data_IF_312811855755
#
_entry.id   IF_312811855755
#
_cell.length_a   1.000
_cell.length_b   1.000
_cell.length_c   1.000
_cell.angle_alpha   90.00
_cell.angle_beta   90.00
_cell.angle_gamma   90.00
#
_symmetry.space_group_name_H-M   'P 1'
#
loop_
_entity.id
_entity.type
_entity.pdbx_description
1 polymer ?
#
# COMPACT_ATOMS: atom_id res chain seq x y z
N UNK A 1 -16.80 -2.92 20.20
CA UNK A 1 -16.41 -1.28 20.66
C UNK A 1 -17.00 -0.28 20.16
N UNK A 2 -16.47 -0.05 18.41
CA UNK A 2 -17.39 0.69 17.66
C UNK A 2 -18.85 0.98 18.47
N UNK A 3 -19.88 -0.11 18.65
CA UNK A 3 -21.53 0.27 19.13
C UNK A 3 -21.13 0.96 20.06
N UNK A 4 -20.39 0.84 21.37
CA UNK A 4 -20.46 1.82 22.49
C UNK A 4 -19.89 3.57 21.98
N UNK A 5 -19.19 3.50 21.16
CA UNK A 5 -19.25 4.76 20.89
C UNK A 5 -20.15 5.50 19.83
N UNK A 6 -21.26 4.84 19.71
CA UNK A 6 -22.42 5.29 18.54
C UNK A 6 -21.77 5.24 17.24
N UNK A 7 -21.05 3.78 16.79
CA UNK A 7 -20.48 4.25 15.51
C UNK A 7 -21.25 2.37 14.90
N UNK A 8 -22.28 2.49 13.98
CA UNK A 8 -22.88 1.12 13.12
C UNK A 8 -21.78 0.79 12.15
N UNK A 9 -20.95 -0.40 12.50
CA UNK A 9 -20.39 -1.02 10.93
C UNK A 9 -21.01 -2.23 10.93
N UNK A 10 -20.58 -2.86 9.81
CA UNK A 10 -20.76 -4.30 9.48
C UNK A 10 -19.52 -4.96 8.72
N UNK A 11 -19.06 -6.56 8.76
CA UNK A 11 -17.91 -7.05 8.09
C UNK A 11 -18.32 -6.53 6.43
N UNK A 12 -16.89 -6.52 6.19
CA UNK A 12 -16.99 -6.36 4.43
C UNK A 12 -17.40 -7.77 3.94
N UNK A 13 -17.80 -7.76 3.05
CA UNK A 13 -18.22 -9.29 2.20
C UNK A 13 -16.93 -10.22 1.98
N UNK A 14 -16.08 -9.27 1.32
CA UNK A 14 -14.71 -9.56 0.82
C UNK A 14 -13.43 -9.62 1.14
N UNK A 15 -13.33 -8.60 2.45
CA UNK A 15 -12.29 -8.20 3.07
C UNK A 15 -12.24 -8.41 4.74
N UNK A 16 -11.73 -9.88 5.06
CA UNK A 16 -11.85 -10.51 6.11
C UNK A 16 -11.74 -9.44 7.44
N UNK A 17 -10.74 -8.51 7.08
CA UNK A 17 -10.16 -7.11 8.38
C UNK A 17 -10.98 -5.89 7.94
N UNK A 18 -12.09 -6.11 7.06
CA UNK A 18 -12.27 -4.59 7.08
C UNK A 18 -13.81 -4.41 7.40
N UNK A 19 -14.08 -3.36 7.87
CA UNK A 19 -15.66 -2.81 8.36
C UNK A 19 -16.12 -1.74 7.54
N UNK A 20 -17.37 -1.66 7.06
CA UNK A 20 -18.29 -0.55 6.14
C UNK A 20 -18.61 0.42 7.57
N UNK A 21 -18.55 1.22 7.71
CA UNK A 21 -19.14 2.00 8.55
C UNK A 21 -20.46 3.02 8.19
N UNK A 22 -21.43 2.50 8.46
CA UNK A 22 -22.85 3.28 7.74
C UNK A 22 -23.14 4.02 8.33
N UNK A 23 -22.93 4.38 9.82
CA UNK A 23 -23.46 5.33 10.84
C UNK A 23 -22.43 6.15 11.53
N UNK A 24 -21.89 7.38 12.25
CA UNK A 24 -20.80 7.84 12.53
C UNK A 24 -19.41 7.99 12.51
N UNK A 25 -19.37 8.03 11.05
CA UNK A 25 -17.72 7.87 10.31
C UNK A 25 -17.04 9.46 10.88
N UNK A 26 -17.85 9.91 11.35
CA UNK A 26 -16.68 11.60 12.10
C UNK A 26 -16.25 11.38 13.38
N UNK A 27 -16.89 9.93 14.17
CA UNK A 27 -16.80 9.85 15.45
C UNK A 27 -15.44 8.62 15.65
N UNK A 28 -14.69 8.18 14.64
CA UNK A 28 -14.14 7.09 14.64
C UNK A 28 -12.49 7.71 15.14
N UNK A 29 -11.95 8.63 14.52
CA UNK A 29 -11.27 8.88 15.40
C UNK A 29 -11.00 9.45 16.50
N UNK A 30 -12.09 9.62 17.03
CA UNK A 30 -12.75 10.25 18.85
C UNK A 30 -13.00 8.83 19.27
N UNK A 31 -13.48 7.57 18.60
CA UNK A 31 -13.75 6.30 19.63
C UNK A 31 -12.83 5.85 20.59
N UNK A 32 -13.11 4.90 21.20
CA UNK A 32 -11.96 4.46 21.95
C UNK A 32 -11.15 2.84 21.18
N UNK A 33 -12.05 2.47 20.66
CA UNK A 33 -11.61 1.17 19.52
C UNK A 33 -10.52 2.12 18.70
N UNK A 34 -10.67 3.22 18.19
CA UNK A 34 -9.33 3.92 17.54
C UNK A 34 -8.50 4.38 18.26
N UNK A 35 -8.49 4.77 19.83
CA UNK A 35 -7.31 5.26 20.57
C UNK A 35 -6.74 4.22 20.85
N UNK A 36 -7.12 2.83 21.18
CA UNK A 36 -6.77 1.84 21.77
C UNK A 36 -5.98 0.68 20.45
N UNK A 37 -6.27 1.17 19.12
CA UNK A 37 -5.49 0.81 18.29
C UNK A 37 -6.45 -0.94 17.51
N UNK A 38 -7.91 -0.64 17.82
CA UNK A 38 -8.57 -1.96 17.57
C UNK A 38 -8.61 -1.56 16.01
N UNK A 39 -9.08 -0.77 15.46
CA UNK A 39 -9.29 -0.34 14.12
C UNK A 39 -8.11 0.51 13.80
N UNK A 40 -8.38 0.91 12.34
CA UNK A 40 -7.49 2.14 11.46
C UNK A 40 -8.36 2.49 10.48
N UNK A 41 -8.19 3.50 10.42
CA UNK A 41 -8.82 4.31 8.94
C UNK A 41 -7.98 3.67 7.69
N UNK A 42 -8.83 2.85 6.60
CA UNK A 42 -8.12 2.45 5.51
C UNK A 42 -9.28 2.14 4.64
N UNK A 43 -8.85 2.13 2.80
CA UNK A 43 -9.89 1.47 1.81
C UNK A 43 -9.73 0.06 1.77
N UNK A 44 -11.08 -0.44 1.95
CA UNK A 44 -11.11 -2.09 1.69
C UNK A 44 -10.14 -2.75 0.85
N UNK A 45 -10.30 -1.78 -0.33
CA UNK A 45 -9.33 -2.15 -1.87
C UNK A 45 -7.83 -1.99 -1.44
N UNK A 46 -7.41 -1.31 -0.45
CA UNK A 46 -5.99 -0.90 0.13
C UNK A 46 -5.71 -2.29 0.97
N UNK A 47 -6.83 -2.54 1.88
CA UNK A 47 -6.09 -3.57 2.76
C UNK A 47 -6.38 -5.20 2.04
N UNK A 48 -7.35 -5.42 0.78
CA UNK A 48 -7.47 -6.20 0.34
C UNK A 48 -5.86 -6.66 -0.71
N UNK A 49 -5.37 -5.81 -0.86
CA UNK A 49 -4.05 -5.40 -1.47
C UNK A 49 -2.75 -6.93 -0.86
N UNK A 50 -2.81 -6.57 0.44
CA UNK A 50 -2.16 -7.02 1.69
C UNK A 50 -2.47 -8.26 1.77
N UNK A 51 -4.21 -7.99 2.25
CA UNK A 51 -4.13 -9.90 2.30
C UNK A 51 -4.26 -10.72 1.51
N UNK A 52 -3.60 -10.34 -0.02
CA UNK A 52 -4.03 -11.35 -1.10
C UNK A 52 -2.23 -11.35 -1.41
N UNK A 53 -1.67 -11.00 -0.47
CA UNK A 53 -0.12 -11.10 -0.78
C UNK A 53 0.14 -12.99 -1.17
N UNK A 54 -0.11 -13.61 -0.57
CA UNK A 54 0.34 -15.44 0.12
C UNK A 54 1.11 -15.44 -0.73
N UNK A 55 2.66 -14.78 -0.34
CA UNK A 55 3.68 -15.27 -0.84
C UNK A 55 4.65 -15.19 0.58
N UNK A 56 5.65 -16.68 -0.10
CA UNK A 56 6.68 -16.93 0.95
C UNK A 56 7.64 -16.12 1.45
N UNK A 57 7.98 -15.45 2.76
CA UNK A 57 8.39 -14.21 3.17
C UNK A 57 9.43 -14.94 3.93
N UNK A 58 10.80 -14.79 2.82
CA UNK A 58 12.14 -15.38 3.77
C UNK A 58 12.99 -13.88 4.37
N UNK A 59 13.13 -13.60 5.28
CA UNK A 59 13.96 -11.88 5.27
C UNK A 59 13.03 -10.77 5.75
N UNK A 60 13.98 -9.65 5.95
CA UNK A 60 13.12 -8.42 6.09
C UNK A 60 11.96 -8.32 4.93
N UNK A 61 11.10 -7.38 5.86
CA UNK A 61 10.01 -6.76 4.80
C UNK A 61 10.27 -5.39 4.90
N UNK A 62 9.86 -4.75 3.78
CA UNK A 62 10.15 -3.34 3.34
C UNK A 62 9.10 -2.55 2.48
N UNK A 63 8.48 -1.45 3.17
CA UNK A 63 7.27 -0.77 2.50
C UNK A 63 8.59 0.46 1.94
N UNK A 64 8.13 0.74 1.09
CA UNK A 64 9.47 1.32 -0.03
C UNK A 64 8.38 2.65 -0.19
N UNK A 65 7.03 2.95 -0.24
CA UNK A 65 6.74 3.96 -0.24
C UNK A 65 5.39 4.15 1.08
N UNK A 66 6.19 4.08 2.43
CA UNK A 66 5.15 4.19 2.98
C UNK A 66 4.18 5.27 3.40
N UNK A 67 4.30 6.50 2.72
CA UNK A 67 3.93 7.52 3.17
C UNK A 67 3.17 7.52 4.86
N UNK A 68 1.86 7.93 5.12
CA UNK A 68 1.23 7.78 6.19
C UNK A 68 1.02 6.50 7.14
N UNK A 69 1.56 5.33 6.68
CA UNK A 69 1.99 3.88 6.97
C UNK A 69 0.98 3.22 6.92
N UNK A 70 -0.06 3.37 6.13
CA UNK A 70 -1.61 2.62 6.07
C UNK A 70 -1.34 1.14 5.90
N UNK A 71 -0.53 1.27 5.08
CA UNK A 71 -0.12 -0.10 4.21
C UNK A 71 1.33 -0.69 5.20
N UNK A 72 1.89 0.18 5.99
CA UNK A 72 3.42 -0.60 7.12
C UNK A 72 2.34 -1.59 8.12
N UNK A 73 1.17 -0.48 8.73
CA UNK A 73 0.20 -1.27 9.56
C UNK A 73 -0.45 -2.51 9.20
N UNK A 74 -0.83 -2.96 7.58
CA UNK A 74 -1.96 -3.32 7.45
C UNK A 74 -0.95 -4.59 7.14
N UNK A 75 0.63 -4.67 6.77
CA UNK A 75 1.60 -5.74 6.80
C UNK A 75 1.78 -6.18 7.72
N UNK A 76 2.37 -5.99 8.79
CA UNK A 76 2.84 -5.98 10.60
C UNK A 76 1.63 -6.73 10.72
N UNK A 77 0.28 -5.98 10.74
CA UNK A 77 -0.87 -6.85 11.40
C UNK A 77 -0.84 -8.13 10.61
N UNK A 78 -0.92 -8.42 9.43
CA UNK A 78 -1.18 -9.06 8.09
C UNK A 78 0.01 -10.65 8.80
N UNK A 79 1.22 -10.20 8.37
CA UNK A 79 2.50 -10.75 8.43
C UNK A 79 2.69 -11.49 9.72
N UNK A 80 2.63 -10.86 10.80
CA UNK A 80 3.16 -10.46 11.89
C UNK A 80 4.62 -10.55 12.49
N UNK A 81 5.08 -9.79 11.72
CA UNK A 81 6.74 -9.58 11.37
C UNK A 81 6.78 -7.83 11.21
N UNK A 82 8.75 -8.18 11.64
CA UNK A 82 9.03 -6.29 11.79
C UNK A 82 8.52 -5.89 10.12
N UNK A 83 8.68 -4.53 10.13
CA UNK A 83 8.59 -3.49 9.15
C UNK A 83 9.18 -2.71 8.81
N UNK A 84 10.05 -2.56 7.73
CA UNK A 84 10.79 -1.41 7.40
C UNK A 84 9.89 -0.06 6.78
N UNK A 85 9.70 0.31 6.89
CA UNK A 85 9.16 1.60 6.30
C UNK A 85 10.24 3.04 5.78
N UNK A 86 9.80 3.11 4.48
CA UNK A 86 10.39 3.94 3.78
C UNK A 86 9.81 5.03 3.11
N UNK A 87 10.16 6.08 3.20
CA UNK A 87 9.00 6.85 1.95
C UNK A 87 10.47 8.42 1.86
N UNK A 88 10.59 8.50 0.17
CA UNK A 88 11.33 9.18 -0.13
C UNK A 88 11.45 11.05 0.51
N UNK A 89 9.73 11.18 1.34
CA UNK A 89 9.56 12.12 1.43
C UNK A 89 9.18 12.00 2.98
N UNK A 90 10.43 11.67 3.95
CA UNK A 90 10.30 11.86 5.29
C UNK A 90 8.95 12.28 5.96
N UNK A 91 8.21 13.69 5.91
CA UNK A 91 7.41 14.18 6.65
C UNK A 91 6.18 13.22 6.20
N UNK A 92 6.17 12.54 5.57
CA UNK A 92 5.02 11.77 5.13
C UNK A 92 4.78 10.68 6.19
N UNK A 93 6.01 10.27 6.77
CA UNK A 93 5.82 9.31 7.90
C UNK A 93 5.99 9.76 9.43
N UNK A 94 5.68 11.10 9.52
CA UNK A 94 5.82 11.49 10.59
C UNK A 94 4.77 11.00 11.88
N UNK A 95 3.92 10.64 11.56
CA UNK A 95 2.76 10.08 12.22
C UNK A 95 2.78 8.73 12.40
N UNK A 96 3.49 7.83 11.75
CA UNK A 96 4.02 6.35 11.68
C UNK A 96 4.47 6.37 12.83
N UNK A 97 5.23 6.37 13.55
CA UNK A 97 5.77 6.14 14.85
C UNK A 97 4.39 5.76 15.81
N UNK A 98 3.85 6.81 16.33
CA UNK A 98 2.48 7.15 16.76
C UNK A 98 1.42 6.29 16.67
N UNK A 99 1.09 6.01 15.10
CA UNK A 99 0.17 4.86 14.76
C UNK A 99 0.70 3.39 15.33
N UNK A 100 1.94 3.50 14.83
CA UNK A 100 2.51 2.33 15.12
C UNK A 100 2.08 1.72 16.64
N UNK A 101 2.64 2.60 17.59
CA UNK A 101 2.43 2.47 18.91
C UNK A 101 1.21 2.45 19.37
N UNK A 102 0.31 2.82 18.81
CA UNK A 102 -1.39 2.74 19.19
C UNK A 102 -2.12 1.82 18.29
N UNK A 103 -1.41 0.95 17.55
CA UNK A 103 -2.07 -0.32 16.99
C UNK A 103 -0.97 -1.97 17.83
N UNK A 104 -0.15 -1.27 18.12
CA UNK A 104 1.06 -2.39 18.67
C UNK A 104 1.91 -3.35 17.67
N UNK A 105 1.61 -2.44 16.41
CA UNK A 105 2.50 -2.59 15.05
C UNK A 105 4.10 -2.48 15.07
N UNK A 106 4.70 -3.52 14.86
CA UNK A 106 6.46 -3.72 15.10
C UNK A 106 6.74 -3.02 13.72
N UNK A 107 7.12 -1.83 13.45
CA UNK A 107 7.57 -1.05 12.74
C UNK A 107 8.59 0.00 12.48
N UNK A 108 9.58 -0.17 11.85
CA UNK A 108 10.82 0.68 12.17
C UNK A 108 10.72 1.70 10.80
N UNK A 109 10.59 2.85 11.47
CA UNK A 109 11.00 4.23 10.43
C UNK A 109 12.54 4.43 9.95
N UNK A 110 12.69 4.00 8.29
CA UNK A 110 14.05 4.29 7.91
C UNK A 110 14.42 4.93 7.32
N UNK A 111 15.45 5.62 7.13
CA UNK A 111 16.54 6.63 5.86
C UNK A 111 16.44 6.32 4.92
N UNK A 112 17.29 7.41 3.92
CA UNK A 112 17.72 6.64 2.66
C UNK A 112 19.15 5.87 2.84
N UNK A 113 19.73 5.81 3.90
CA UNK A 113 21.10 5.92 3.93
C UNK A 113 21.41 4.36 4.34
N UNK A 114 20.09 3.65 5.29
CA UNK A 114 19.53 2.79 5.73
C UNK A 114 19.15 1.75 5.11
N UNK A 115 18.75 1.69 3.84
CA UNK A 115 18.87 0.84 2.21
C UNK A 115 19.51 0.29 2.16
N UNK A 116 19.39 -0.73 2.14
CA UNK A 116 20.19 -2.31 2.09
C UNK A 116 20.03 -2.99 0.40
N UNK A 117 21.00 -3.16 -0.60
CA UNK A 117 20.85 -3.87 -1.98
C UNK A 117 20.88 -5.01 -1.01
N UNK A 118 20.21 -5.98 -2.21
CA UNK A 118 19.66 -7.45 -1.87
C UNK A 118 19.60 -7.99 -0.77
N UNK A 119 18.64 -7.24 0.17
CA UNK A 119 18.41 -7.54 1.41
C UNK A 119 16.99 -7.80 1.81
N UNK A 120 16.39 -7.36 1.43
CA UNK A 120 14.68 -7.71 1.75
C UNK A 120 14.33 -8.91 0.94
N UNK A 121 13.40 -9.65 1.69
CA UNK A 121 12.61 -10.59 1.14
C UNK A 121 11.37 -10.32 0.39
N UNK A 122 10.87 -9.49 0.64
CA UNK A 122 9.72 -8.37 0.34
C UNK A 122 10.36 -7.11 -0.16
N UNK A 123 9.59 -6.31 -0.83
CA UNK A 123 9.61 -5.07 -1.14
C UNK A 123 8.37 -4.48 -1.79
N UNK A 124 7.35 -3.53 -0.56
CA UNK A 124 6.29 -3.12 -0.87
C UNK A 124 6.10 -2.15 -1.75
N UNK A 125 5.54 -1.36 -2.78
CA UNK A 125 5.74 -0.36 -3.23
C UNK A 125 3.63 0.23 -3.65
N UNK A 126 3.30 1.01 -3.09
CA UNK A 126 2.66 1.45 -3.07
C UNK A 126 2.28 3.10 -3.60
N UNK A 127 2.88 2.71 -5.02
CA UNK A 127 3.70 3.96 -5.65
C UNK A 127 2.96 5.12 -5.73
N UNK A 128 3.25 6.10 -5.68
CA UNK A 128 2.37 7.71 -5.92
C UNK A 128 1.99 7.45 -7.76
N UNK A 129 0.31 8.07 -7.41
CA UNK A 129 -0.50 7.85 -8.79
C UNK A 129 -1.74 9.02 -8.98
N UNK A 130 -2.17 8.78 -10.19
CA UNK A 130 -3.23 9.86 -10.46
C UNK A 130 -4.15 9.66 -9.15
N UNK A 131 -4.37 8.44 -9.00
CA UNK A 131 -5.44 7.90 -7.88
C UNK A 131 -6.59 7.78 -8.13
N UNK A 132 -6.81 8.13 -9.63
CA UNK A 132 -8.11 7.54 -10.42
C UNK A 132 -9.17 6.24 -10.32
N UNK A 133 -8.88 5.39 -9.17
CA UNK A 133 -9.62 4.91 -8.68
C UNK A 133 -10.16 4.88 -7.46
N UNK A 134 -9.92 6.38 -7.10
CA UNK A 134 -10.17 6.70 -5.63
C UNK A 134 -11.24 8.33 -6.31
N UNK A 135 -11.38 8.55 -7.16
CA UNK A 135 -11.62 10.12 -7.82
C UNK A 135 -13.14 9.84 -7.09
N UNK A 136 -13.96 9.19 -6.57
CA UNK A 136 -15.00 8.76 -6.01
C UNK A 136 -15.39 9.53 -4.80
N UNK A 137 -13.80 9.63 -4.05
CA UNK A 137 -13.84 10.35 -2.53
C UNK A 137 -13.14 11.39 -2.88
N UNK A 138 -12.19 11.43 -4.10
CA UNK A 138 -11.43 12.96 -4.24
C UNK A 138 -11.42 12.89 -5.72
N UNK A 139 -13.00 14.01 -5.80
CA UNK A 139 -13.55 14.47 -7.55
C UNK A 139 -12.46 15.56 -8.07
N UNK A 140 -11.73 16.25 -7.25
CA UNK A 140 -11.18 17.25 -7.38
C UNK A 140 -9.61 16.49 -8.22
N UNK A 141 -9.25 15.54 -7.79
CA UNK A 141 -8.21 15.33 -8.31
C UNK A 141 -8.16 14.53 -9.49
N UNK A 142 -9.30 14.53 -10.10
CA UNK A 142 -9.38 14.19 -11.58
C UNK A 142 -9.81 15.38 -12.21
N UNK A 143 -9.99 16.72 -11.92
CA UNK A 143 -10.20 17.78 -12.65
C UNK A 143 -8.73 18.60 -12.77
N UNK A 144 -7.77 18.40 -11.31
CA UNK A 144 -6.62 19.17 -11.15
C UNK A 144 -5.36 18.11 -12.16
N UNK A 145 -5.68 16.99 -12.33
CA UNK A 145 -4.62 15.97 -12.85
C UNK A 145 -4.33 16.95 -14.11
N UNK A 146 -3.01 17.13 -14.54
CA UNK A 146 -2.37 17.41 -15.73
C UNK A 146 -1.70 16.78 -16.76
N UNK A 147 -1.70 16.73 -17.98
CA UNK A 147 -0.61 15.70 -18.90
C UNK A 147 0.22 15.61 -18.33
N UNK A 148 0.73 16.97 -18.22
CA UNK A 148 2.47 16.91 -17.52
C UNK A 148 2.82 16.49 -16.28
N UNK A 149 1.62 16.02 -15.21
CA UNK A 149 1.35 15.65 -13.85
C UNK A 149 2.05 14.11 -14.04
N UNK A 150 1.12 13.98 -15.41
CA UNK A 150 0.61 12.32 -15.52
C UNK A 150 2.27 11.64 -15.81
N UNK A 151 2.14 12.28 -17.10
CA UNK A 151 3.65 11.74 -17.32
C UNK A 151 4.88 11.56 -16.28
N UNK A 152 5.05 12.88 -15.46
CA UNK A 152 6.06 13.24 -13.62
C UNK A 152 5.43 11.87 -13.45
N UNK A 153 4.23 11.16 -13.45
CA UNK A 153 3.92 10.19 -11.91
C UNK A 153 4.43 8.68 -12.79
N UNK A 154 4.30 8.59 -14.60
CA UNK A 154 4.77 7.28 -15.03
C UNK A 154 6.11 7.57 -15.01
N UNK A 155 7.05 8.25 -14.79
CA UNK A 155 8.21 8.47 -14.94
C UNK A 155 8.66 8.46 -13.33
N UNK A 156 8.36 8.92 -12.33
CA UNK A 156 8.12 8.48 -11.11
C UNK A 156 8.14 6.89 -10.75
N UNK A 157 7.36 6.49 -11.15
CA UNK A 157 6.81 4.92 -11.05
C UNK A 157 8.08 3.49 -11.65
N UNK A 158 8.43 4.42 -12.69
CA UNK A 158 9.35 3.43 -13.38
C UNK A 158 10.93 3.63 -12.34
N UNK A 159 11.46 5.02 -12.09
CA UNK A 159 12.13 5.20 -11.32
C UNK A 159 12.24 4.29 -10.26
N UNK A 160 10.58 4.34 -9.57
CA UNK A 160 10.54 3.27 -8.13
C UNK A 160 10.88 1.87 -8.17
N UNK A 161 10.00 1.21 -9.37
CA UNK A 161 10.50 -0.11 -9.75
C UNK A 161 12.17 -0.36 -10.02
N UNK A 162 12.34 0.35 -10.63
CA UNK A 162 13.99 0.74 -11.17
C UNK A 162 14.84 -0.02 -9.79
N UNK A 163 14.57 1.52 -8.63
CA UNK A 163 15.15 1.18 -7.54
C UNK A 163 14.61 0.45 -6.00
N UNK A 164 13.58 -0.15 -6.08
CA UNK A 164 13.41 -1.21 -5.06
C UNK A 164 13.56 -2.38 -5.63
N UNK A 165 13.71 -2.67 -7.44
CA UNK A 165 14.16 -3.77 -8.05
C UNK A 165 15.42 -4.49 -7.04
N UNK A 166 16.58 -3.76 -7.02
CA UNK A 166 17.61 -3.46 -6.02
C UNK A 166 17.99 -3.94 -5.33
N UNK A 167 16.77 -3.59 -4.09
CA UNK A 167 16.36 -3.78 -2.53
C UNK A 167 16.27 -5.02 -2.63
N UNK A 168 15.61 -5.76 -3.55
CA UNK A 168 14.95 -6.95 -3.40
C UNK A 168 15.99 -8.40 -3.40
N UNK A 169 16.23 -9.07 -1.94
CA UNK A 169 17.81 -10.77 -2.73
C UNK A 169 16.81 -11.21 -3.40
N UNK A 170 17.78 -12.12 -4.07
CA UNK A 170 17.39 -13.42 -4.60
C UNK A 170 16.58 -13.97 -4.19
N UNK A 171 15.38 -14.58 -4.86
CA UNK A 171 14.54 -15.27 -4.78
C UNK A 171 13.18 -14.14 -3.52
N UNK A 172 13.85 -13.62 -3.91
CA UNK A 172 12.61 -12.24 -2.86
C UNK A 172 11.84 -12.16 -3.90
N UNK A 173 10.79 -11.26 -3.65
CA UNK A 173 9.59 -10.50 -3.91
C UNK A 173 9.16 -9.15 -4.26
N UNK A 174 8.75 -8.66 -5.36
CA UNK A 174 8.37 -7.17 -5.28
C UNK A 174 7.02 -6.92 -5.68
N UNK A 175 6.60 -5.99 -4.69
CA UNK A 175 4.77 -6.01 -5.08
C UNK A 175 5.11 -4.25 -5.62
N UNK A 176 3.97 -4.52 -6.50
CA UNK A 176 4.16 -2.97 -7.61
C UNK A 176 2.54 -3.01 -6.65
N UNK A 177 1.94 -1.50 -6.50
CA UNK A 177 0.46 -1.38 -6.25
C UNK A 177 0.18 0.12 -6.64
N UNK A 178 -1.14 0.41 -7.22
CA UNK A 178 -1.55 1.72 -7.23
C UNK A 178 -3.03 1.76 -6.60
N UNK A 179 -3.34 2.73 -6.69
CA UNK A 179 -5.05 2.85 -6.36
C UNK A 179 -5.52 3.32 -7.87
N UNK A 180 -4.70 3.53 -8.62
CA UNK A 180 -5.11 3.74 -10.09
C UNK A 180 -6.11 2.62 -11.27
N UNK A 181 -6.87 3.20 -12.04
CA UNK A 181 -7.51 2.47 -12.55
C UNK A 181 -6.66 2.60 -14.03
N UNK A 182 -5.95 3.80 -14.59
CA UNK A 182 -5.43 3.48 -16.18
C UNK A 182 -4.11 2.60 -16.00
N UNK A 183 -4.29 1.93 -17.53
CA UNK A 183 -3.61 1.32 -17.74
C UNK A 183 -2.11 1.38 -18.17
N UNK A 184 -1.27 2.56 -18.06
CA UNK A 184 -0.28 3.27 -18.22
C UNK A 184 0.64 3.21 -16.88
N UNK A 185 -0.32 3.59 -15.48
CA UNK A 185 0.19 3.08 -14.29
C UNK A 185 0.30 2.06 -13.39
N UNK A 186 -0.43 0.95 -14.66
CA UNK A 186 -0.47 -0.54 -13.94
C UNK A 186 0.19 -1.62 -15.23
N UNK A 187 -0.62 -2.38 -15.43
CA UNK A 187 0.16 -3.05 -16.67
C UNK A 187 0.68 -2.72 -17.04
N UNK A 188 1.11 -1.56 -17.93
CA UNK A 188 2.41 -1.39 -18.82
C UNK A 188 3.57 -1.08 -18.01
N UNK A 189 3.48 -0.42 -16.88
CA UNK A 189 4.64 -0.20 -16.48
C UNK A 189 5.05 -1.61 -16.01
N UNK A 190 4.39 -2.54 -15.68
CA UNK A 190 5.10 -3.79 -15.40
C UNK A 190 5.68 -4.61 -16.40
N UNK A 191 4.94 -4.48 -17.49
CA UNK A 191 5.49 -5.13 -19.03
C UNK A 191 6.56 -4.24 -19.24
N UNK A 192 6.51 -2.96 -19.28
CA UNK A 192 8.22 -2.41 -19.25
C UNK A 192 9.29 -2.74 -18.65
N UNK A 193 8.93 -2.55 -17.40
CA UNK A 193 10.11 -3.18 -16.31
C UNK A 193 10.60 -4.78 -16.67
N UNK A 194 9.60 -5.67 -16.95
CA UNK A 194 10.04 -7.10 -17.01
C UNK A 194 10.78 -7.46 -18.39
N UNK A 195 10.37 -6.05 -19.54
CA UNK A 195 11.26 -6.32 -20.39
C UNK A 195 12.82 -5.87 -20.59
N UNK A 196 12.90 -4.98 -20.00
CA UNK A 196 14.46 -4.39 -19.59
C UNK A 196 15.20 -5.81 -18.69
N UNK A 197 14.05 -6.57 -18.16
CA UNK A 197 15.20 -7.50 -16.62
C UNK A 197 15.00 -8.52 -17.35
N UNK A 198 15.56 -9.51 -16.84
CA UNK A 198 15.84 -10.89 -17.53
C UNK A 198 15.52 -11.91 -16.13
N UNK A 199 16.20 -11.18 -14.74
CA UNK A 199 15.53 -11.94 -13.02
C UNK A 199 15.23 -11.56 -12.77
N UNK A 200 13.69 -11.29 -13.89
CA UNK A 200 12.33 -11.17 -12.75
C UNK A 200 11.31 -11.78 -13.46
N UNK A 201 10.17 -12.33 -12.75
CA UNK A 201 8.76 -13.11 -13.01
C UNK A 201 8.20 -12.38 -12.47
N UNK A 202 6.80 -11.77 -13.72
CA UNK A 202 5.47 -11.91 -12.90
C UNK A 202 4.83 -13.32 -12.00
N UNK A 203 4.49 -12.99 -10.99
CA UNK A 203 3.98 -14.60 -10.62
C UNK A 203 2.30 -14.18 -10.49
N UNK A 204 2.07 -12.68 -9.89
CA UNK A 204 0.27 -12.80 -9.76
C UNK A 204 0.53 -10.96 -10.15
N UNK A 205 -1.03 -11.16 -11.22
CA UNK A 205 -1.46 -9.74 -11.28
C UNK A 205 -2.99 -9.74 -10.89
N UNK A 206 -3.18 -8.73 -10.65
CA UNK A 206 -4.61 -8.35 -9.95
C UNK A 206 -4.86 -6.71 -10.42
N UNK A 207 -6.49 -6.48 -11.05
CA UNK A 207 -7.17 -5.23 -11.08
C UNK A 207 -8.67 -5.13 -10.57
N UNK A 208 -8.89 -4.05 -9.76
CA UNK A 208 -10.27 -3.61 -9.17
C UNK A 208 -10.69 -2.74 -9.76
N UNK A 209 -12.10 -2.66 -10.29
CA UNK A 209 -12.67 -1.28 -10.52
C UNK A 209 -12.85 -0.55 -9.22
N UNK A 210 -13.42 0.66 -9.64
CA UNK A 210 -14.19 0.71 -8.30
C UNK A 210 -15.83 0.38 -8.08
N UNK A 211 -16.25 0.63 -6.94
CA UNK A 211 -17.08 -0.08 -6.44
C UNK A 211 -18.08 0.35 -5.41
N UNK A 212 -19.19 0.29 -4.99
CA UNK A 212 -19.69 0.87 -3.52
C UNK A 212 -18.75 0.31 -2.59
N UNK A 213 -17.89 -1.18 -2.67
CA UNK A 213 -17.34 -1.57 -1.15
C UNK A 213 -15.93 -0.92 -1.02
N UNK A 214 -15.34 -0.43 -2.19
CA UNK A 214 -13.80 -0.19 -2.10
C UNK A 214 -13.59 0.59 -4.06
N UNK A 215 -12.50 1.18 -3.59
CA UNK A 215 -11.99 2.36 -4.70
C UNK A 215 -11.29 1.02 -5.65
N UNK A 216 -10.72 1.87 -7.07
CA UNK A 216 -9.54 1.13 -7.95
C UNK A 216 -8.60 0.86 -7.68
N UNK A 217 -8.41 -0.26 -7.63
CA UNK A 217 -6.92 -0.72 -7.46
C UNK A 217 -6.23 -1.93 -8.12
N UNK A 218 -4.81 -1.62 -8.47
CA UNK A 218 -4.20 -2.14 -9.12
C UNK A 218 -3.15 -3.25 -8.16
N UNK A 219 -2.40 -4.58 -8.32
CA UNK A 219 -1.32 -4.43 -7.69
C UNK A 219 -0.58 -5.85 -8.29
N UNK A 220 0.62 -6.13 -8.62
CA UNK A 220 1.61 -7.26 -8.90
C UNK A 220 2.46 -7.45 -8.36
N UNK A 221 2.65 -9.18 -8.60
CA UNK A 221 3.85 -9.82 -7.53
C UNK A 221 4.71 -9.92 -8.66
N UNK A 222 5.75 -9.60 -8.04
CA UNK A 222 7.09 -10.24 -9.44
C UNK A 222 8.17 -10.69 -8.24
N UNK A 223 8.34 -12.06 -9.05
CA UNK A 223 9.61 -12.89 -8.28
C UNK A 223 11.05 -12.22 -8.91
N UNK A 224 12.33 -12.14 -8.30
CA UNK A 224 13.32 -12.42 -8.14
C UNK A 224 13.80 -13.66 -8.33
N UNK A 225 14.19 -13.95 -9.65
CA UNK A 225 15.29 -14.98 -9.97
C UNK A 225 16.26 -15.59 -9.03
#
# INVERSE_FOLDING_TARGET
ALEKDGIISKSHPTVSTALIVSKGTRKIKKSQAYNIGLVELQDASSQASVLKLNIDQNGPILDFCAGGGGKSLALSAYLNKPIFAYDANFERMKDLPNRACRSGANIRVIKSNDLKKSHYGLVFCDVPCSGSGSWRRDPEGKWSLTLQDYERLLTLQENILATASQLVKPNGNLVYATCSILKDENKAQIQKFLKNTNDWALKKEKFSIPSELGDGFYFSILKRK
#
